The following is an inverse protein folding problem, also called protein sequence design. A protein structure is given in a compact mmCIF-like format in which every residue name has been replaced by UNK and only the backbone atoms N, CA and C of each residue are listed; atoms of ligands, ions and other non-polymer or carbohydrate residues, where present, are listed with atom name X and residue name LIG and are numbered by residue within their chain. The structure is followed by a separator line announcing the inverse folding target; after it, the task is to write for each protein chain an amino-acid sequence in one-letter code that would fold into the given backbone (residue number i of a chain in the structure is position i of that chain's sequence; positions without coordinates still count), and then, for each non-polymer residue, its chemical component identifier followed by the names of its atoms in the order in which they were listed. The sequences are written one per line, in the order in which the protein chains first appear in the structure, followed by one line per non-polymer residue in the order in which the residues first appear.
data_IF_910605144675
#
_entry.id   IF_910605144675
#
_cell.length_a   1.000
_cell.length_b   1.000
_cell.length_c   1.000
_cell.angle_alpha   90.00
_cell.angle_beta   90.00
_cell.angle_gamma   90.00
#
_symmetry.space_group_name_H-M   'P 1'
#
loop_
_entity.id
_entity.type
_entity.pdbx_description
1 polymer ?
#
# COMPACT_ATOMS: atom_id res chain seq x y z
N UNK A 1 22.18 12.00 -30.48
CA UNK A 1 23.02 11.61 -29.18
C UNK A 1 21.73 10.97 -28.75
N UNK A 2 21.40 9.40 -28.66
CA UNK A 2 20.63 8.74 -27.78
C UNK A 2 20.58 9.00 -26.61
N UNK A 3 20.22 9.60 -25.75
CA UNK A 3 20.21 10.23 -24.03
C UNK A 3 20.48 8.27 -23.41
N UNK A 4 21.60 7.51 -23.39
CA UNK A 4 20.90 6.21 -22.98
C UNK A 4 19.81 6.00 -21.47
N UNK A 5 18.98 5.43 -21.59
CA UNK A 5 18.25 5.07 -20.58
C UNK A 5 19.14 4.08 -19.68
N UNK A 6 19.57 4.90 -18.47
CA UNK A 6 20.21 3.91 -17.33
C UNK A 6 19.52 2.59 -16.93
N UNK A 7 20.05 1.54 -17.31
CA UNK A 7 19.37 0.06 -16.56
C UNK A 7 19.44 0.08 -15.39
N UNK A 8 18.66 0.79 -14.66
CA UNK A 8 19.06 1.01 -13.08
C UNK A 8 18.43 1.47 -12.17
N UNK A 9 17.18 2.29 -12.55
CA UNK A 9 16.16 2.83 -12.00
C UNK A 9 15.46 1.75 -12.26
N UNK A 10 15.03 1.00 -11.26
CA UNK A 10 13.96 0.69 -11.13
C UNK A 10 13.27 2.10 -10.29
N UNK A 11 12.53 2.43 -11.11
CA UNK A 11 11.44 3.72 -10.50
C UNK A 11 10.84 2.83 -9.77
N UNK A 12 10.78 4.16 -8.22
CA UNK A 12 9.78 3.81 -7.38
C UNK A 12 8.73 2.99 -7.88
N UNK A 13 7.95 1.45 -7.74
CA UNK A 13 6.88 0.92 -8.01
C UNK A 13 5.67 1.94 -7.77
N UNK A 14 4.65 3.01 -8.48
CA UNK A 14 3.52 3.62 -8.05
C UNK A 14 2.79 2.42 -7.76
N UNK A 15 2.39 2.29 -6.70
CA UNK A 15 1.58 1.40 -6.13
C UNK A 15 0.02 2.42 -5.88
N UNK A 16 -0.86 2.07 -6.60
CA UNK A 16 -2.39 2.48 -6.04
C UNK A 16 -2.91 1.96 -4.69
N UNK A 17 -3.42 2.55 -3.68
CA UNK A 17 -4.36 1.93 -2.58
C UNK A 17 -5.79 2.41 -2.60
N UNK A 18 -6.50 1.48 -2.23
CA UNK A 18 -8.01 1.68 -2.98
C UNK A 18 -7.51 1.53 -1.22
N UNK A 19 -8.44 2.65 -0.32
CA UNK A 19 -8.38 2.96 1.01
C UNK A 19 -10.07 3.06 0.85
N UNK A 20 -10.82 2.96 2.58
CA UNK A 20 -11.74 3.32 2.81
C UNK A 20 -12.04 4.76 2.95
N UNK A 21 -12.83 5.78 2.35
CA UNK A 21 -12.83 6.98 1.85
C UNK A 21 -12.88 7.68 3.99
N UNK A 22 -13.63 7.34 5.07
CA UNK A 22 -13.41 7.82 6.37
C UNK A 22 -11.37 7.75 6.56
N UNK A 23 -11.37 6.25 6.26
CA UNK A 23 -9.83 6.21 6.39
C UNK A 23 -8.95 7.04 5.51
N UNK A 24 -8.89 7.64 4.68
CA UNK A 24 -8.29 8.64 3.90
C UNK A 24 -8.99 10.16 4.04
N UNK A 25 -9.99 10.10 4.68
CA UNK A 25 -10.00 11.99 5.62
C UNK A 25 -9.22 11.80 6.73
N UNK A 26 -9.22 10.92 7.27
CA UNK A 26 -8.43 10.48 8.68
C UNK A 26 -7.34 10.91 8.70
N UNK A 27 -6.39 10.02 8.09
CA UNK A 27 -4.45 10.39 7.03
C UNK A 27 -4.59 11.75 6.65
N UNK A 28 -5.30 11.71 6.07
CA UNK A 28 -5.54 13.29 5.21
C UNK A 28 -5.05 14.49 6.61
N UNK A 29 -6.20 14.30 7.26
CA UNK A 29 -6.75 15.35 8.01
C UNK A 29 -4.89 15.43 9.17
N UNK A 30 -4.47 13.62 9.48
CA UNK A 30 -3.29 13.58 10.07
C UNK A 30 -2.16 14.65 9.42
N UNK A 31 -2.18 14.52 8.31
CA UNK A 31 -1.37 14.84 7.38
C UNK A 31 -1.15 16.47 7.23
N UNK A 32 -2.24 16.96 7.87
CA UNK A 32 -2.73 18.04 7.63
C UNK A 32 -3.10 18.85 6.43
N UNK A 33 -4.19 17.97 5.85
CA UNK A 33 -4.85 18.41 4.52
C UNK A 33 -3.51 18.68 3.40
N UNK A 34 -2.76 17.99 3.15
CA UNK A 34 -1.32 17.79 2.41
C UNK A 34 -1.03 16.32 1.84
N UNK A 35 -1.65 16.43 0.61
CA UNK A 35 -1.11 14.27 0.04
C UNK A 35 0.18 14.46 -0.21
N UNK A 36 1.45 15.17 -0.20
CA UNK A 36 2.48 14.95 0.16
C UNK A 36 3.21 14.12 1.36
N UNK A 37 2.69 15.16 2.27
CA UNK A 37 2.94 14.54 3.98
C UNK A 37 1.77 13.33 3.91
N UNK A 38 0.75 12.91 3.54
CA UNK A 38 -0.43 11.94 3.64
C UNK A 38 0.57 10.59 2.69
N UNK A 39 1.19 10.54 1.95
CA UNK A 39 1.82 9.53 1.34
C UNK A 39 3.19 9.05 1.62
N UNK A 40 3.78 10.24 2.62
CA UNK A 40 5.36 10.02 3.48
C UNK A 40 4.43 8.84 4.84
N UNK A 41 3.71 9.54 5.45
CA UNK A 41 2.58 8.90 6.50
C UNK A 41 2.58 7.82 6.56
N UNK A 42 1.66 7.39 5.24
CA UNK A 42 1.38 6.05 4.43
C UNK A 42 2.92 4.95 4.38
N UNK A 43 3.66 5.81 3.81
CA UNK A 43 4.66 5.01 3.79
C UNK A 43 5.74 4.43 5.00
N UNK A 44 5.77 5.33 5.64
CA UNK A 44 6.30 5.59 7.46
C UNK A 44 5.40 4.23 8.24
N UNK A 45 4.10 4.43 7.64
CA UNK A 45 2.92 3.18 8.74
C UNK A 45 3.61 1.78 7.80
N UNK A 46 3.67 1.58 6.29
CA UNK A 46 4.34 0.52 5.97
C UNK A 46 5.63 0.15 6.42
N UNK A 47 6.59 1.01 6.30
CA UNK A 47 7.79 0.47 6.91
C UNK A 47 7.97 0.17 8.74
N UNK A 48 7.17 0.36 9.19
CA UNK A 48 7.36 0.51 10.69
C UNK A 48 6.58 -0.93 11.05
N UNK A 49 5.48 -1.41 10.43
CA UNK A 49 4.68 -2.80 10.77
C UNK A 49 5.67 -3.40 9.71
N UNK A 50 6.27 -3.38 8.87
CA UNK A 50 7.28 -4.16 7.91
C UNK A 50 8.78 -4.54 8.95
N UNK A 51 8.98 -3.58 9.51
CA UNK A 51 10.43 -3.72 10.85
C UNK A 51 9.77 -4.78 11.91
N UNK A 52 8.26 -4.49 12.28
CA UNK A 52 7.85 -4.72 13.91
C UNK A 52 7.08 -6.40 13.31
N UNK A 53 6.62 -6.52 12.11
CA UNK A 53 6.10 -8.01 12.08
C UNK A 53 6.97 -8.88 11.78
N UNK A 54 6.84 -10.08 12.44
CA UNK A 54 7.27 -11.38 11.89
C UNK A 54 6.73 -12.04 10.69
N UNK A 55 7.78 -12.92 9.70
CA UNK A 55 7.05 -13.72 8.30
C UNK A 55 5.97 -14.01 8.54
N UNK A 56 5.62 -14.51 10.13
CA UNK A 56 4.34 -15.45 9.66
C UNK A 56 3.25 -14.69 9.83
N UNK A 57 3.20 -13.73 10.54
CA UNK A 57 1.92 -12.38 10.78
C UNK A 57 2.57 -11.91 9.10
N UNK A 58 3.07 -11.65 8.32
CA UNK A 58 3.01 -11.21 6.58
C UNK A 58 2.32 -12.01 5.99
N UNK A 59 2.58 -13.26 6.27
CA UNK A 59 2.11 -14.71 5.51
C UNK A 59 0.18 -14.50 5.48
N UNK A 60 0.16 -14.54 6.47
CA UNK A 60 -1.80 -14.54 7.04
C UNK A 60 -2.26 -13.34 6.65
N UNK A 61 -1.82 -12.33 6.27
CA UNK A 61 -2.43 -11.16 6.06
C UNK A 61 -2.44 -11.43 4.06
N UNK A 62 -1.71 -11.71 3.75
CA UNK A 62 -1.31 -12.45 2.40
C UNK A 62 -2.34 -13.93 1.99
N UNK A 63 -2.30 -14.58 2.59
CA UNK A 63 -3.79 -15.45 2.88
C UNK A 63 -4.90 -15.13 2.83
N UNK A 64 -5.08 -14.55 4.32
CA UNK A 64 -6.72 -13.98 4.51
C UNK A 64 -7.03 -13.01 3.47
N UNK A 65 -6.44 -12.19 2.79
CA UNK A 65 -7.05 -11.67 1.06
C UNK A 65 -6.77 -12.28 0.43
N UNK A 66 -6.79 -13.38 0.59
CA UNK A 66 -7.11 -14.42 -0.53
C UNK A 66 -8.17 -15.21 -0.66
N UNK A 67 -9.01 -15.69 0.89
CA UNK A 67 -9.89 -16.04 0.99
C UNK A 67 -10.82 -15.34 0.91
N UNK A 68 -10.83 -13.94 1.38
CA UNK A 68 -12.54 -12.92 1.03
C UNK A 68 -12.37 -12.67 0.25
N UNK A 69 -11.05 -12.50 -0.99
CA UNK A 69 -11.35 -12.16 -2.89
C UNK A 69 -12.23 -13.43 -3.62
N UNK A 70 -11.63 -14.97 -2.99
CA UNK A 70 -12.55 -16.06 -3.50
C UNK A 70 -13.97 -16.10 -2.75
N UNK A 71 -14.14 -15.64 -1.83
CA UNK A 71 -15.70 -15.42 -1.17
C UNK A 71 -16.35 -14.68 -1.97
N UNK A 72 -15.99 -13.55 -2.10
CA UNK A 72 -16.97 -12.40 -3.17
C UNK A 72 -17.06 -12.73 -4.43
N UNK A 73 -15.92 -13.73 -5.39
CA UNK A 73 -16.36 -13.92 -6.68
C UNK A 73 -17.23 -15.31 -6.64
N UNK A 74 -17.58 -15.87 -5.38
CA UNK A 74 -18.62 -16.72 -5.34
C UNK A 74 -20.23 -16.32 -4.80
N UNK A 75 -20.00 -15.37 -4.67
CA UNK A 75 -21.13 -14.76 -3.92
C UNK A 75 -22.06 -13.82 -5.11
N UNK A 76 -20.98 -13.62 -6.36
CA UNK A 76 -21.54 -12.92 -7.57
C UNK A 76 -22.42 -13.41 -8.82
N UNK A 77 -21.50 -14.72 -8.62
CA UNK A 77 -22.21 -15.89 -9.43
C UNK A 77 -23.56 -16.97 -9.20
#
# INVERSE_FOLDING_TARGET
MARGRKAGKRANKTVKLSIPKRLYYILYGVAGNNEQKLNKLIRTIIEEKLATSSVAELTELIESGKKEKEEKAEAEE
#
